data_IF_586766199988
#
_entry.id   IF_586766199988
#
_cell.length_a   1.000
_cell.length_b   1.000
_cell.length_c   1.000
_cell.angle_alpha   90.00
_cell.angle_beta   90.00
_cell.angle_gamma   90.00
#
_symmetry.space_group_name_H-M   'P 1'
#
loop_
_entity.id
_entity.type
_entity.pdbx_description
1 polymer ?
#
# COMPACT_ATOMS: atom_id res chain seq x y z
N UNK A 1 -17.75 25.44 -6.38
CA UNK A 1 -16.30 24.78 -6.77
C UNK A 1 -16.50 23.88 -5.41
N UNK A 2 -16.16 24.69 -4.00
CA UNK A 2 -15.66 23.58 -2.99
C UNK A 2 -17.42 22.53 -2.88
N UNK A 3 -18.66 22.51 -2.81
CA UNK A 3 -19.41 21.29 -3.36
C UNK A 3 -18.98 20.18 -4.10
N UNK A 4 -18.70 20.55 -4.82
CA UNK A 4 -17.95 19.42 -5.96
C UNK A 4 -16.94 18.44 -5.53
N UNK A 5 -16.39 18.86 -4.15
CA UNK A 5 -15.12 17.97 -3.69
C UNK A 5 -15.61 17.46 -2.43
N UNK A 6 -16.63 17.14 -2.48
CA UNK A 6 -17.06 16.44 -0.87
C UNK A 6 -18.20 15.77 -1.49
N UNK A 7 -18.19 15.20 -2.59
CA UNK A 7 -19.32 14.26 -3.09
C UNK A 7 -18.46 12.63 -2.76
N UNK A 8 -19.28 11.90 -2.88
CA UNK A 8 -18.81 10.40 -2.83
C UNK A 8 -17.75 9.94 -3.57
N UNK A 9 -17.98 9.89 -4.62
CA UNK A 9 -16.91 9.92 -5.85
C UNK A 9 -15.42 10.35 -5.92
N UNK A 10 -15.62 11.77 -5.27
CA UNK A 10 -14.21 12.46 -5.38
C UNK A 10 -13.83 12.29 -4.27
N UNK A 11 -13.97 11.99 -2.46
CA UNK A 11 -13.63 11.30 -1.31
C UNK A 11 -13.39 10.31 -2.06
N UNK A 12 -13.77 9.32 -2.66
CA UNK A 12 -12.95 7.85 -3.09
C UNK A 12 -11.55 7.82 -4.01
N UNK A 13 -12.26 8.79 -5.22
CA UNK A 13 -10.91 9.47 -5.77
C UNK A 13 -9.80 9.40 -5.36
N UNK A 14 -9.49 10.64 -4.02
CA UNK A 14 -8.98 10.98 -3.36
C UNK A 14 -8.23 10.10 -1.91
N UNK A 15 -8.78 8.91 -1.76
CA UNK A 15 -8.10 7.69 -1.04
C UNK A 15 -7.21 7.42 -1.62
N UNK A 16 -7.90 6.82 -2.97
CA UNK A 16 -7.16 5.59 -4.25
C UNK A 16 -6.08 6.64 -4.01
N UNK A 17 -6.16 7.95 -4.60
CA UNK A 17 -4.56 8.49 -4.63
C UNK A 17 -3.91 9.00 -4.13
N UNK A 18 -4.34 8.88 -2.65
CA UNK A 18 -3.49 8.78 -1.62
C UNK A 18 -2.74 7.38 -1.55
N UNK A 19 -3.29 6.36 -1.87
CA UNK A 19 -2.99 4.86 -1.91
C UNK A 19 -1.79 4.90 -3.13
N UNK A 20 -2.00 5.16 -4.53
CA UNK A 20 -1.13 5.34 -5.08
C UNK A 20 -0.04 6.11 -5.32
N UNK A 21 0.18 6.97 -4.19
CA UNK A 21 0.98 8.35 -3.70
C UNK A 21 2.29 6.91 -2.36
N UNK A 22 1.66 6.26 -2.31
CA UNK A 22 2.33 5.51 -0.49
C UNK A 22 2.65 4.62 -1.47
N UNK A 23 2.12 3.62 -2.79
CA UNK A 23 2.83 2.56 -2.92
C UNK A 23 4.08 2.82 -4.22
N UNK A 24 4.27 4.23 -4.77
CA UNK A 24 5.23 4.76 -5.48
C UNK A 24 6.10 5.52 -4.34
N UNK A 25 5.71 5.66 -3.23
CA UNK A 25 6.90 6.14 -1.95
C UNK A 25 7.87 4.69 -2.05
N UNK A 26 6.84 3.33 -1.34
CA UNK A 26 7.42 2.10 -1.32
C UNK A 26 8.22 1.94 -2.84
N UNK A 27 8.02 2.06 -3.63
CA UNK A 27 8.91 1.66 -4.85
C UNK A 27 9.77 2.55 -5.14
N UNK A 28 10.12 3.87 -4.63
CA UNK A 28 11.18 4.65 -4.92
C UNK A 28 12.28 3.60 -3.69
N UNK A 29 11.42 3.93 -2.05
CA UNK A 29 12.47 2.92 -1.49
C UNK A 29 12.68 1.64 -2.02
N UNK A 30 12.09 0.84 -2.76
CA UNK A 30 12.68 -0.81 -2.99
C UNK A 30 13.55 -0.62 -3.54
N UNK A 31 13.83 0.99 -5.09
CA UNK A 31 14.78 1.13 -5.49
C UNK A 31 15.97 1.68 -5.08
N UNK A 32 16.10 2.58 -3.43
CA UNK A 32 16.74 3.32 -3.32
C UNK A 32 17.56 2.15 -2.44
N UNK A 33 16.84 1.04 -1.72
CA UNK A 33 17.74 0.24 -1.12
C UNK A 33 18.27 -1.04 -1.82
N UNK A 34 17.74 -0.90 -3.00
CA UNK A 34 18.69 -1.88 -3.99
C UNK A 34 19.65 -1.58 -4.67
N UNK A 35 19.74 -0.10 -4.48
CA UNK A 35 20.34 0.30 -5.82
C UNK A 35 21.94 -0.31 -6.20
N UNK A 36 22.18 -0.29 -5.35
CA UNK A 36 23.38 -1.42 -5.10
C UNK A 36 23.51 -2.69 -6.27
N UNK A 37 22.46 -3.25 -6.46
CA UNK A 37 22.11 -4.53 -7.04
C UNK A 37 21.22 -4.13 -8.32
N UNK A 38 20.77 -2.87 -8.55
CA UNK A 38 19.77 -2.82 -9.70
C UNK A 38 20.65 -1.47 -10.37
N UNK A 39 22.08 -0.96 -10.06
CA UNK A 39 22.62 0.48 -10.87
C UNK A 39 21.90 1.52 -10.87
N UNK A 40 22.57 2.47 -12.04
CA UNK A 40 21.91 3.25 -12.16
C UNK A 40 20.63 3.37 -12.94
N UNK A 41 19.59 4.07 -12.89
CA UNK A 41 18.40 4.14 -13.59
C UNK A 41 18.65 4.56 -15.03
N UNK A 42 18.21 4.01 -15.96
CA UNK A 42 18.26 4.00 -17.46
C UNK A 42 17.09 5.36 -17.54
N UNK A 43 17.34 6.21 -18.12
CA UNK A 43 16.84 7.73 -18.00
C UNK A 43 15.54 7.52 -19.39
N UNK A 44 15.83 6.67 -19.95
CA UNK A 44 14.91 6.42 -21.33
C UNK A 44 14.04 5.34 -21.24
N UNK A 45 13.78 4.50 -19.88
CA UNK A 45 13.18 3.35 -19.71
C UNK A 45 11.98 3.76 -18.58
N UNK A 46 12.77 4.71 -17.50
CA UNK A 46 11.50 5.34 -16.64
C UNK A 46 9.87 5.17 -16.91
N UNK A 47 9.60 5.87 -18.43
CA UNK A 47 8.18 5.88 -18.63
C UNK A 47 7.73 4.40 -18.58
N UNK A 48 8.29 3.40 -19.55
CA UNK A 48 8.05 2.22 -19.14
C UNK A 48 7.83 1.49 -17.67
N UNK A 49 9.23 1.86 -17.31
CA UNK A 49 8.76 0.95 -15.38
C UNK A 49 7.86 1.71 -14.86
N UNK A 50 7.23 3.01 -14.99
CA UNK A 50 6.65 3.78 -13.91
C UNK A 50 5.15 3.08 -14.76
N UNK A 51 4.62 3.37 -16.30
CA UNK A 51 3.57 2.72 -16.86
C UNK A 51 3.40 0.96 -16.41
N UNK A 52 4.16 0.75 -16.01
CA UNK A 52 4.53 -0.80 -15.73
C UNK A 52 4.11 -1.19 -14.19
N UNK A 53 4.79 0.10 -13.25
CA UNK A 53 4.31 -0.26 -11.95
C UNK A 53 2.96 0.10 -12.08
N UNK A 54 2.16 1.01 -12.59
CA UNK A 54 0.89 1.86 -12.18
C UNK A 54 -0.26 0.01 -12.82
N UNK A 55 -0.04 -0.41 -13.77
CA UNK A 55 -0.15 -1.42 -14.50
C UNK A 55 -0.37 -2.14 -13.02
N UNK A 56 0.19 -2.68 -12.15
CA UNK A 56 0.33 -3.76 -11.46
C UNK A 56 -0.24 -3.27 -9.75
N UNK A 57 0.32 -1.82 -9.86
CA UNK A 57 -0.07 -1.47 -8.54
C UNK A 57 -2.03 -1.43 -9.01
N UNK A 58 -2.81 -0.99 -10.13
CA UNK A 58 -3.79 -0.98 -10.05
C UNK A 58 -4.83 -2.18 -9.89
N UNK A 59 -3.90 -3.29 -10.50
CA UNK A 59 -4.67 -4.70 -9.87
C UNK A 59 -4.21 -4.94 -8.67
N UNK A 60 -3.37 -4.61 -7.89
CA UNK A 60 -3.34 -4.72 -6.60
C UNK A 60 -4.50 -4.04 -5.54
N UNK A 61 -4.69 -2.66 -6.24
CA UNK A 61 -5.59 -1.76 -5.76
C UNK A 61 -6.83 -2.49 -5.77
N UNK A 62 -7.14 -3.03 -7.35
CA UNK A 62 -8.65 -3.72 -7.52
C UNK A 62 -8.84 -4.72 -6.56
N UNK A 63 -7.90 -5.92 -6.54
CA UNK A 63 -7.83 -6.78 -5.80
C UNK A 63 -8.01 -6.67 -3.99
N UNK A 64 -7.36 -5.93 -3.43
CA UNK A 64 -7.14 -5.29 -2.18
C UNK A 64 -8.50 -4.81 -1.89
N UNK A 65 -8.43 -3.81 -2.33
CA UNK A 65 -9.35 -2.61 -1.77
C UNK A 65 -11.03 -2.71 -3.09
N UNK A 66 -11.15 -3.63 -3.64
CA UNK A 66 -12.15 -3.54 -4.55
C UNK A 66 -13.69 -3.66 -4.09
N UNK A 67 -13.71 -4.19 -2.55
CA UNK A 67 -14.96 -4.69 -1.81
C UNK A 67 -15.10 -3.25 -0.93
N UNK A 68 -13.94 -2.09 -0.32
CA UNK A 68 -14.00 -0.99 -0.57
C UNK A 68 -14.60 0.37 -0.98
N UNK A 69 -14.18 -0.15 -2.68
CA UNK A 69 -14.40 0.60 -3.98
C UNK A 69 -15.99 0.35 -3.96
N UNK A 70 -16.21 -0.72 -4.00
CA UNK A 70 -17.90 -1.07 -3.89
C UNK A 70 -18.38 -0.58 -2.61
N UNK A 71 -18.28 -0.85 -2.02
CA UNK A 71 -19.02 -0.65 -0.69
C UNK A 71 -19.08 1.18 -0.44
N UNK A 72 -18.15 2.16 -1.05
CA UNK A 72 -17.78 2.81 -1.08
C UNK A 72 -18.56 3.65 -1.77
N UNK A 73 -19.55 3.30 -3.27
CA UNK A 73 -20.11 3.19 -4.05
C UNK A 73 -21.53 3.39 -3.95
N UNK A 74 -21.80 2.20 -3.44
CA UNK A 74 -23.15 2.12 -2.54
C UNK A 74 -23.80 2.89 -2.30
N UNK A 75 -25.27 3.47 -2.59
CA UNK A 75 -26.29 4.68 -2.44
C UNK A 75 -26.87 4.15 -1.20
N UNK A 76 -26.08 3.57 -0.20
CA UNK A 76 -26.62 3.45 0.86
C UNK A 76 -27.16 3.94 1.65
N UNK A 77 -28.35 4.10 2.32
CA UNK A 77 -28.73 5.38 4.01
C UNK A 77 -27.61 4.70 4.56
N UNK A 78 -27.23 3.69 4.75
CA UNK A 78 -26.45 3.21 6.03
C UNK A 78 -25.10 3.72 6.04
N UNK A 79 -24.45 4.65 4.96
CA UNK A 79 -23.68 5.79 4.99
C UNK A 79 -23.31 6.68 6.15
N UNK A 80 -24.19 7.18 6.35
CA UNK A 80 -24.48 8.14 7.48
C UNK A 80 -24.52 7.52 8.82
N UNK A 81 -24.58 6.20 8.70
CA UNK A 81 -23.98 5.82 10.29
C UNK A 81 -22.91 5.63 10.52
N UNK A 82 -22.29 6.25 11.74
CA UNK A 82 -21.10 6.31 12.54
C UNK A 82 -20.44 4.95 12.17
N UNK A 83 -20.81 3.64 12.91
CA UNK A 83 -20.57 2.53 12.41
C UNK A 83 -20.02 2.27 10.91
N UNK A 84 -21.07 2.31 10.26
CA UNK A 84 -20.18 2.01 8.28
C UNK A 84 -19.44 3.00 8.19
N UNK A 85 -18.96 4.40 8.65
CA UNK A 85 -17.90 4.97 8.43
C UNK A 85 -16.70 4.56 8.92
N UNK A 86 -17.06 3.82 10.09
CA UNK A 86 -15.53 3.56 10.86
C UNK A 86 -15.23 2.21 10.48
N UNK A 87 -16.10 1.39 9.84
CA UNK A 87 -16.01 -0.21 9.47
C UNK A 87 -15.22 0.15 8.04
N UNK A 88 -15.43 0.99 7.30
CA UNK A 88 -14.47 1.43 6.01
C UNK A 88 -13.54 2.12 6.16
N UNK A 89 -12.98 3.15 7.14
CA UNK A 89 -12.32 3.33 7.67
C UNK A 89 -10.99 2.40 8.08
N UNK A 90 -11.55 1.28 8.83
CA UNK A 90 -10.72 0.38 9.53
C UNK A 90 -10.69 -0.47 8.25
N UNK A 91 -11.23 -0.92 7.56
CA UNK A 91 -10.86 -1.86 5.71
C UNK A 91 -9.83 -1.29 5.31
N UNK A 92 -10.24 0.09 5.01
CA UNK A 92 -9.13 0.70 3.73
C UNK A 92 -7.71 1.16 4.90
N UNK A 93 -7.23 0.93 6.40
CA UNK A 93 -6.13 1.27 6.36
C UNK A 93 -5.24 0.08 6.80
N UNK A 94 -5.93 -0.98 7.58
CA UNK A 94 -6.17 -2.65 7.38
C UNK A 94 -5.55 -3.13 6.39
N UNK A 95 -6.20 -3.22 5.30
CA UNK A 95 -6.22 -3.52 4.02
C UNK A 95 -4.80 -3.22 3.72
N UNK A 96 -4.87 -1.95 3.59
CA UNK A 96 -3.54 -0.95 2.63
C UNK A 96 -2.23 -1.21 3.90
N UNK A 97 -2.55 -0.96 4.64
CA UNK A 97 -1.29 -1.60 5.99
C UNK A 97 -0.57 -2.78 5.93
N UNK A 98 -1.51 -4.11 5.18
CA UNK A 98 -0.94 -5.26 4.95
C UNK A 98 -0.47 -5.50 3.35
N UNK A 99 -1.02 -4.77 2.77
CA UNK A 99 -0.54 -4.21 1.38
C UNK A 99 0.88 -3.81 1.40
N UNK A 100 0.96 -2.55 2.20
CA UNK A 100 2.29 -1.83 1.42
C UNK A 100 3.30 -3.08 2.90
N UNK A 101 2.80 -3.10 3.45
CA UNK A 101 4.28 -4.39 4.56
C UNK A 101 4.08 -5.60 3.52
N UNK A 102 3.27 -6.45 3.52
CA UNK A 102 3.72 -7.55 3.17
C UNK A 102 4.31 -7.85 1.10
N UNK A 103 3.15 -6.58 0.36
CA UNK A 103 3.64 -6.61 -1.07
C UNK A 103 4.75 -5.82 -1.40
N UNK A 104 5.46 -4.81 -0.68
CA UNK A 104 6.16 -4.02 -1.35
C UNK A 104 7.12 -3.59 -0.10
N UNK A 105 7.52 -3.70 1.55
CA UNK A 105 8.11 -3.62 2.23
C UNK A 105 9.06 -4.54 2.59
N UNK A 106 8.54 -6.05 2.71
CA UNK A 106 9.05 -7.12 2.80
C UNK A 106 9.38 -7.28 1.48
N UNK A 107 9.03 -6.96 0.22
CA UNK A 107 10.09 -7.63 -1.46
C UNK A 107 10.65 -6.99 -0.91
N UNK A 108 10.76 -5.89 -0.71
CA UNK A 108 12.29 -4.84 -0.73
C UNK A 108 13.33 -5.56 0.28
N UNK A 109 13.25 -6.29 1.43
CA UNK A 109 14.54 -6.90 2.11
C UNK A 109 14.31 -8.25 1.33
N UNK A 110 13.54 -8.87 1.14
CA UNK A 110 13.32 -10.42 0.14
C UNK A 110 14.32 -10.19 -0.85
N UNK A 111 14.02 -9.05 -1.56
CA UNK A 111 14.76 -9.08 -3.57
C UNK A 111 16.08 -8.83 -3.06
N UNK A 112 16.94 -8.86 -2.02
CA UNK A 112 18.24 -8.09 -1.64
C UNK A 112 19.03 -9.72 -1.13
N UNK A 113 18.34 -10.51 -0.65
CA UNK A 113 18.94 -11.52 -0.30
C UNK A 113 18.70 -13.02 -1.49
N UNK A 114 17.52 -12.81 -2.77
CA UNK A 114 17.27 -13.58 -3.19
C UNK A 114 17.66 -13.06 -4.95
N UNK A 115 17.34 -12.14 -5.23
CA UNK A 115 17.89 -11.36 -5.91
C UNK A 115 16.18 -11.97 -6.84
N UNK A 116 14.98 -12.35 -6.33
CA UNK A 116 13.33 -12.35 -6.81
C UNK A 116 12.64 -12.19 -5.95
N UNK A 117 11.15 -11.76 -6.51
CA UNK A 117 10.45 -10.77 -5.73
C UNK A 117 9.76 -11.74 -5.31
N UNK A 118 9.40 -11.55 -3.88
CA UNK A 118 8.16 -12.33 -3.10
C UNK A 118 6.94 -12.46 -3.70
N UNK A 119 6.56 -13.81 -4.07
CA UNK A 119 5.51 -14.39 -3.85
C UNK A 119 4.79 -15.33 -3.36
N UNK A 120 2.92 -15.27 -3.17
CA UNK A 120 2.28 -15.48 -2.14
C UNK A 120 2.58 -17.34 -2.19
N UNK A 121 3.65 -17.82 -2.93
CA UNK A 121 3.77 -19.72 -2.94
C UNK A 121 5.25 -19.68 -1.58
N UNK A 122 5.55 -18.94 -1.30
CA UNK A 122 6.70 -18.68 -0.34
C UNK A 122 6.20 -18.34 0.98
N UNK A 123 5.14 -17.75 0.68
CA UNK A 123 4.53 -17.68 1.84
C UNK A 123 3.50 -18.74 2.51
N UNK A 124 3.23 -19.77 1.74
CA UNK A 124 2.92 -21.06 2.14
C UNK A 124 3.64 -22.35 2.00
N UNK A 125 4.99 -22.13 1.17
CA UNK A 125 5.93 -22.96 1.49
C UNK A 125 7.01 -22.72 2.84
N UNK A 126 6.83 -21.61 3.66
CA UNK A 126 7.75 -21.39 4.26
C UNK A 126 6.96 -21.99 5.66
N UNK A 127 7.55 -23.50 6.13
CA UNK A 127 7.40 -24.77 7.13
C UNK A 127 8.82 -24.36 7.51
N UNK A 128 8.73 -23.59 8.24
CA UNK A 128 9.64 -22.85 9.06
C UNK A 128 8.99 -22.39 10.76
N UNK A 129 9.15 -23.40 11.55
CA UNK A 129 8.92 -23.26 13.18
C UNK A 129 9.67 -22.22 13.64
N UNK A 130 10.82 -21.35 13.20
CA UNK A 130 11.45 -20.13 13.19
C UNK A 130 10.68 -18.76 12.60
N UNK A 131 9.23 -19.04 11.68
CA UNK A 131 9.49 -17.77 10.57
C UNK A 131 9.04 -16.32 11.40
N UNK A 132 8.42 -16.19 12.58
CA UNK A 132 8.31 -15.73 13.37
C UNK A 132 9.52 -14.88 13.81
N UNK A 133 10.45 -16.04 14.61
CA UNK A 133 11.53 -15.19 14.56
C UNK A 133 12.83 -14.59 13.89
N UNK A 134 12.41 -15.15 12.46
CA UNK A 134 13.27 -14.48 11.47
C UNK A 134 12.49 -13.28 10.96
N UNK A 135 11.02 -13.29 11.12
CA UNK A 135 10.36 -11.75 11.09
C UNK A 135 10.89 -11.08 11.76
N UNK A 136 10.51 -11.38 12.51
CA UNK A 136 11.29 -10.33 14.11
C UNK A 136 12.59 -9.51 13.83
N UNK A 137 13.45 -10.39 13.99
CA UNK A 137 15.10 -10.01 13.09
C UNK A 137 15.14 -9.82 12.23
N UNK A 138 14.58 -9.94 11.22
CA UNK A 138 14.25 -8.93 9.65
C UNK A 138 14.22 -7.34 10.16
N UNK A 139 12.73 -7.56 10.91
CA UNK A 139 12.51 -6.29 11.36
C UNK A 139 13.31 -4.96 12.19
N UNK A 140 14.30 -6.13 13.11
CA UNK A 140 14.85 -5.10 13.77
C UNK A 140 16.12 -4.68 12.80
N UNK A 141 16.48 -5.65 11.78
CA UNK A 141 17.43 -4.93 11.51
C UNK A 141 17.12 -4.25 10.21
N UNK A 142 16.14 -4.03 9.98
CA UNK A 142 15.69 -3.01 8.72
C UNK A 142 14.63 -1.75 9.37
N UNK A 143 14.83 -1.57 10.83
CA UNK A 143 14.12 -0.79 11.61
C UNK A 143 13.09 0.53 10.40
N UNK A 144 13.98 1.07 10.14
CA UNK A 144 13.61 1.78 9.13
C UNK A 144 12.61 1.99 8.21
N UNK A 145 12.23 0.75 7.41
CA UNK A 145 11.67 0.31 6.76
C UNK A 145 10.13 0.33 7.65
N UNK A 146 10.28 -0.04 8.84
CA UNK A 146 9.31 -0.33 10.18
C UNK A 146 8.68 0.98 10.12
N UNK A 147 9.51 1.90 9.97
CA UNK A 147 9.11 3.97 10.61
C UNK A 147 8.81 4.30 9.16
N UNK A 148 9.15 4.10 7.71
CA UNK A 148 8.27 4.27 6.75
C UNK A 148 7.34 3.58 6.53
N UNK A 149 6.94 1.95 6.96
CA UNK A 149 5.78 1.94 7.00
C UNK A 149 4.76 2.24 8.00
N UNK A 150 5.44 2.66 9.46
CA UNK A 150 4.56 3.31 10.01
C UNK A 150 3.65 4.83 9.75
N UNK A 151 4.90 5.41 9.17
CA UNK A 151 4.44 6.73 8.58
C UNK A 151 3.46 6.64 7.32
N UNK A 152 3.88 5.84 6.29
CA UNK A 152 2.98 5.42 5.14
C UNK A 152 1.57 5.22 5.71
N UNK A 153 0.94 4.66 6.90
CA UNK A 153 -0.41 3.97 7.26
C UNK A 153 -0.58 5.35 8.02
N UNK A 154 0.02 5.95 8.74
CA UNK A 154 -0.50 7.10 9.26
C UNK A 154 -0.77 8.23 8.53
N UNK A 155 0.26 8.09 7.56
CA UNK A 155 -0.44 9.03 6.42
C UNK A 155 -1.97 8.75 5.84
N UNK A 156 -2.15 7.78 5.11
CA UNK A 156 -3.29 6.61 4.73
C UNK A 156 -4.54 7.47 5.53
N UNK A 157 -4.19 6.77 7.06
CA UNK A 157 -4.94 7.16 8.10
C UNK A 157 -5.70 9.00 8.38
N UNK A 158 -4.66 9.67 8.63
CA UNK A 158 -4.64 10.90 8.33
C UNK A 158 -5.22 11.94 7.02
N UNK A 159 -4.80 11.13 5.84
CA UNK A 159 -5.69 11.74 4.70
C UNK A 159 -6.71 10.80 4.36
N UNK A 160 -7.32 10.48 4.97
CA UNK A 160 -8.46 9.40 4.86
C UNK A 160 -9.74 10.45 6.03
N UNK A 161 -9.22 10.67 6.78
CA UNK A 161 -9.96 11.44 8.23
C UNK A 161 -9.87 12.86 8.09
N UNK A 162 -8.88 13.61 7.32
CA UNK A 162 -8.83 14.85 6.73
C UNK A 162 -10.17 15.42 5.85
N UNK A 163 -10.43 14.89 4.82
CA UNK A 163 -11.32 15.17 3.87
C UNK A 163 -12.83 15.03 4.57
N UNK A 164 -12.90 13.84 5.54
CA UNK A 164 -13.94 13.33 5.87
C UNK A 164 -14.75 14.27 6.89
N UNK A 165 -13.98 15.16 7.43
CA UNK A 165 -14.31 16.02 8.32
C UNK A 165 -14.73 17.58 8.24
N UNK A 166 -14.17 17.52 6.54
CA UNK A 166 -14.66 18.73 5.82
C UNK A 166 -15.96 18.69 5.37
#
# INVERSE_FOLDING_TARGET
MKRLLHTPLALLVWRIALLYAALMLCRAAFWVYNAALLGPPVWSELGQLVAGSLKFDTASVVYADGVFILLSLLPLHLRERRWYRGMLFWYYVIVNAVLIAAANLADTVYFRYTQKRFTADEIFFADNDNSLQLAGKFMAENWYLVLLWAGLVTLLAWGYRRRTRE
#
